data_IF_992512514931
#
_entry.id   IF_992512514931
#
_cell.length_a   1.000
_cell.length_b   1.000
_cell.length_c   1.000
_cell.angle_alpha   90.00
_cell.angle_beta   90.00
_cell.angle_gamma   90.00
#
_symmetry.space_group_name_H-M   'P 1'
#
loop_
_entity.id
_entity.type
_entity.pdbx_description
1 polymer ?
#
# COMPACT_ATOMS: atom_id res chain seq x y z
N UNK A 1 2.25 10.09 4.30
CA UNK A 1 1.87 9.19 3.00
C UNK A 1 3.47 8.24 2.82
N UNK A 2 3.40 7.25 2.45
CA UNK A 2 4.50 6.70 1.46
C UNK A 2 4.07 6.35 0.38
N UNK A 3 4.45 6.73 -0.77
CA UNK A 3 4.40 6.34 -2.28
C UNK A 3 5.51 5.74 -2.99
N UNK A 4 5.55 4.40 -3.81
CA UNK A 4 6.70 3.78 -4.16
C UNK A 4 6.63 2.52 -3.21
N UNK A 5 5.90 1.54 -2.93
CA UNK A 5 6.12 0.98 -1.56
C UNK A 5 6.20 -0.29 -2.76
N UNK A 6 7.65 -1.15 -3.29
CA UNK A 6 7.35 -1.82 -4.19
C UNK A 6 7.95 -3.32 -3.83
N UNK A 7 8.62 -3.50 -2.98
CA UNK A 7 8.99 -4.46 -2.04
C UNK A 7 8.46 -4.65 -0.58
N UNK A 8 7.95 -6.60 -0.20
CA UNK A 8 8.17 -6.41 1.35
C UNK A 8 8.91 -5.57 2.28
N UNK A 9 10.25 -5.45 1.98
CA UNK A 9 11.02 -4.75 2.85
C UNK A 9 11.09 -3.21 3.23
N UNK A 10 10.35 -2.55 2.04
CA UNK A 10 9.81 -0.92 1.93
C UNK A 10 8.85 -0.92 3.27
N UNK A 11 8.01 -1.87 2.51
CA UNK A 11 6.60 -2.01 3.45
C UNK A 11 6.94 -1.87 4.73
N UNK A 12 7.49 -3.53 5.68
CA UNK A 12 7.81 -3.60 6.87
C UNK A 12 9.15 -2.26 7.28
N UNK A 13 9.79 -1.69 6.70
CA UNK A 13 10.28 -0.48 6.93
C UNK A 13 9.38 0.09 7.34
N UNK A 14 8.08 0.88 6.53
CA UNK A 14 7.62 2.43 7.19
C UNK A 14 6.22 1.36 8.07
N UNK A 15 5.73 0.46 8.36
CA UNK A 15 5.04 -0.34 9.12
C UNK A 15 6.12 -0.08 10.69
N UNK A 16 7.35 -0.19 10.99
CA UNK A 16 8.01 0.04 11.81
C UNK A 16 8.33 1.52 12.38
N UNK A 17 8.10 2.35 11.50
CA UNK A 17 8.11 3.64 11.41
C UNK A 17 6.32 4.30 12.66
N UNK A 18 5.53 3.01 12.78
CA UNK A 18 4.42 3.55 13.21
C UNK A 18 3.24 3.30 12.12
N UNK A 19 1.68 2.58 13.03
CA UNK A 19 0.83 1.92 11.98
C UNK A 19 -0.12 3.36 11.37
N UNK A 20 -0.07 4.45 12.24
CA UNK A 20 -0.80 5.72 11.57
C UNK A 20 0.16 6.51 10.15
N UNK A 21 0.96 6.15 9.30
CA UNK A 21 0.86 5.69 8.33
C UNK A 21 0.13 5.37 6.58
N UNK A 22 -0.02 6.14 6.47
CA UNK A 22 -1.18 5.68 4.56
C UNK A 22 0.27 5.03 3.72
N UNK A 23 0.37 4.16 3.60
CA UNK A 23 1.52 3.32 2.08
C UNK A 23 0.55 3.30 0.94
N UNK A 24 1.23 3.22 -0.29
CA UNK A 24 0.53 2.87 -1.67
C UNK A 24 1.85 2.63 -2.39
N UNK A 25 1.95 1.78 -3.17
CA UNK A 25 2.56 1.35 -4.26
C UNK A 25 1.93 0.04 -4.63
N UNK A 26 3.41 -0.75 -5.64
CA UNK A 26 2.49 -1.79 -6.32
C UNK A 26 3.17 -3.04 -5.70
N UNK A 27 3.58 -2.55 -4.24
CA UNK A 27 3.51 -4.03 -3.41
C UNK A 27 2.30 -4.08 -3.08
N UNK A 28 1.41 -2.87 -2.20
CA UNK A 28 0.45 -2.29 -1.64
C UNK A 28 -0.90 -2.61 -2.17
N UNK A 29 -0.87 -2.81 -3.76
CA UNK A 29 -1.50 -2.39 -4.80
C UNK A 29 -1.39 -1.75 -5.67
N UNK A 30 -1.24 -2.46 -7.19
CA UNK A 30 -1.25 -1.43 -8.28
C UNK A 30 -2.86 -0.64 -8.72
N UNK A 31 -2.92 0.35 -9.30
CA UNK A 31 -3.82 1.15 -10.34
C UNK A 31 -4.72 0.74 -10.68
N UNK A 32 -5.72 0.13 -10.79
CA UNK A 32 -6.73 -1.00 -11.09
C UNK A 32 -7.90 -0.33 -11.64
N UNK A 33 -8.61 -0.71 -12.18
CA UNK A 33 -10.24 0.15 -12.55
C UNK A 33 -11.15 -0.55 -11.10
N UNK A 34 -12.42 0.75 -11.34
CA UNK A 34 -13.20 0.20 -9.60
C UNK A 34 -13.86 -0.80 -9.95
N UNK A 35 -13.85 -1.15 -11.18
CA UNK A 35 -14.68 -2.84 -11.13
C UNK A 35 -14.05 -3.79 -10.92
N UNK A 36 -12.72 -3.77 -10.52
CA UNK A 36 -11.24 -4.78 -10.12
C UNK A 36 -11.36 -4.47 -9.09
N UNK A 37 -11.55 -3.66 -8.35
CA UNK A 37 -11.49 -3.16 -6.87
C UNK A 37 -12.70 -3.92 -5.79
N UNK A 38 -11.75 -4.74 -5.04
CA UNK A 38 -13.04 -5.65 -4.20
C UNK A 38 -13.37 -4.14 -2.66
N UNK A 39 -14.24 -3.73 -3.20
CA UNK A 39 -14.28 -2.45 -2.23
C UNK A 39 -15.66 -3.31 -1.42
N UNK A 40 -15.98 -3.67 -0.23
CA UNK A 40 -16.55 -4.43 0.74
C UNK A 40 -16.91 -2.50 1.35
N UNK A 41 -18.39 -2.78 0.98
CA UNK A 41 -19.15 -1.26 1.64
C UNK A 41 -20.28 -1.79 3.13
#
# INVERSE_FOLDING_TARGET
MFEGVETPGQFEFVRSLGPGYLVQGWYTGKPETISAMNIQG
#
